data_IF_203756561044
#
_entry.id   IF_203756561044
#
_cell.length_a   1.000
_cell.length_b   1.000
_cell.length_c   1.000
_cell.angle_alpha   90.00
_cell.angle_beta   90.00
_cell.angle_gamma   90.00
#
_symmetry.space_group_name_H-M   'P 1'
#
loop_
_entity.id
_entity.type
_entity.pdbx_description
1 polymer ?
#
# COMPACT_ATOMS: atom_id res chain seq x y z
N UNK A 1 11.36 22.37 27.85
CA UNK A 1 10.73 21.33 27.85
C UNK A 1 11.82 21.02 26.64
N UNK A 2 12.88 20.07 27.48
CA UNK A 2 14.04 19.53 26.59
C UNK A 2 13.27 17.92 25.90
N UNK A 3 13.48 18.04 24.64
CA UNK A 3 13.26 16.68 23.64
C UNK A 3 13.97 15.84 23.85
N UNK A 4 14.05 15.08 24.64
CA UNK A 4 15.48 13.62 24.44
C UNK A 4 15.10 12.19 23.84
N UNK A 5 14.01 11.72 23.74
CA UNK A 5 13.13 10.71 22.98
C UNK A 5 12.01 10.48 22.14
N UNK A 6 12.27 10.75 20.69
CA UNK A 6 11.69 10.87 19.79
C UNK A 6 10.95 9.62 19.47
N UNK A 7 9.72 9.30 19.02
CA UNK A 7 9.07 8.21 18.19
C UNK A 7 8.68 8.54 17.23
N UNK A 8 8.99 7.69 15.91
CA UNK A 8 8.72 7.97 14.69
C UNK A 8 7.85 6.93 13.84
N UNK A 9 6.39 6.61 13.90
CA UNK A 9 5.41 6.02 13.34
C UNK A 9 5.75 5.27 11.84
N UNK A 10 7.03 5.01 11.93
CA UNK A 10 7.13 4.53 10.24
C UNK A 10 8.72 3.29 10.55
N UNK A 11 8.53 2.47 10.38
CA UNK A 11 9.19 1.17 10.12
C UNK A 11 10.81 1.42 10.15
N UNK A 12 11.63 0.65 11.06
CA UNK A 12 13.04 0.98 10.99
C UNK A 12 13.42 1.17 9.01
N UNK A 13 14.35 1.98 9.40
CA UNK A 13 15.06 2.28 7.69
C UNK A 13 15.69 0.84 7.44
N UNK A 14 15.74 -0.04 6.15
CA UNK A 14 16.63 -0.98 5.74
C UNK A 14 18.13 -0.63 5.63
N UNK A 15 18.25 0.52 5.40
CA UNK A 15 19.91 0.93 5.36
C UNK A 15 20.26 1.51 6.60
N UNK A 16 19.72 1.27 7.79
CA UNK A 16 20.37 2.04 9.18
C UNK A 16 20.09 3.83 8.87
N UNK A 17 20.22 3.93 7.97
CA UNK A 17 20.48 5.66 7.83
C UNK A 17 18.72 6.06 7.57
N UNK A 18 18.80 7.60 8.51
CA UNK A 18 18.03 8.57 7.93
C UNK A 18 17.84 9.24 8.23
N UNK A 19 17.41 10.85 7.67
CA UNK A 19 17.80 12.41 7.77
C UNK A 19 17.43 12.45 9.46
N UNK A 20 16.09 11.84 9.61
CA UNK A 20 15.73 12.11 11.40
C UNK A 20 16.66 11.62 12.43
N UNK A 21 17.62 10.45 12.07
CA UNK A 21 18.46 10.26 13.36
C UNK A 21 19.38 11.59 12.87
N UNK A 22 20.16 11.80 12.01
CA UNK A 22 20.72 13.23 12.23
C UNK A 22 20.93 14.50 12.62
N UNK A 23 18.91 14.69 12.40
CA UNK A 23 18.44 15.81 12.96
C UNK A 23 17.99 15.67 14.71
N UNK A 24 17.72 14.67 15.39
CA UNK A 24 17.70 14.20 16.55
C UNK A 24 18.84 14.39 17.14
N UNK A 25 20.07 13.64 16.42
CA UNK A 25 21.47 13.96 17.21
C UNK A 25 22.35 15.48 17.27
N UNK A 26 21.88 16.32 15.90
CA UNK A 26 22.01 17.93 16.22
C UNK A 26 21.46 18.38 17.28
N UNK A 27 20.33 18.04 17.56
CA UNK A 27 19.41 18.84 19.01
C UNK A 27 19.94 17.92 20.05
N UNK A 28 20.23 16.88 20.47
CA UNK A 28 20.68 16.24 21.57
C UNK A 28 19.43 14.90 21.96
N UNK A 29 18.95 15.01 21.26
CA UNK A 29 17.58 13.98 21.34
C UNK A 29 18.06 12.27 20.44
N UNK A 30 17.15 11.64 20.88
CA UNK A 30 17.48 10.27 20.51
C UNK A 30 15.95 9.98 19.67
N UNK A 31 16.27 9.36 18.07
CA UNK A 31 15.35 8.99 17.32
C UNK A 31 14.92 7.24 17.27
N UNK A 32 13.88 7.10 17.77
CA UNK A 32 13.13 5.61 17.82
C UNK A 32 12.32 5.19 16.74
N UNK A 33 12.48 4.40 15.26
CA UNK A 33 11.34 3.85 14.76
C UNK A 33 11.08 2.48 15.23
N UNK A 34 9.23 3.17 15.16
CA UNK A 34 8.65 1.83 15.29
C UNK A 34 7.35 1.74 13.90
N UNK A 35 7.00 0.84 13.40
CA UNK A 35 5.84 0.36 12.59
C UNK A 35 4.38 0.77 13.73
N UNK A 36 3.96 1.37 13.18
CA UNK A 36 2.41 1.25 13.58
C UNK A 36 1.38 0.94 13.01
N UNK A 37 1.49 0.74 11.51
CA UNK A 37 0.69 0.07 10.69
C UNK A 37 1.36 -1.32 9.79
N UNK A 38 0.63 -1.86 9.64
CA UNK A 38 1.52 -2.89 8.41
C UNK A 38 0.22 -3.34 7.28
N UNK A 39 0.65 -3.88 6.26
CA UNK A 39 0.13 -4.29 5.31
C UNK A 39 -0.37 -5.54 5.67
N UNK A 40 -1.82 -5.84 5.46
CA UNK A 40 -1.92 -7.38 5.33
C UNK A 40 -2.77 -8.31 4.21
N UNK A 41 -2.56 -9.20 3.42
CA UNK A 41 -3.02 -9.81 2.44
C UNK A 41 -4.75 -10.32 3.39
N UNK A 42 -6.06 -9.88 2.37
CA UNK A 42 -7.14 -10.39 2.16
C UNK A 42 -6.98 -11.95 2.51
N UNK A 43 -7.20 -13.14 3.70
CA UNK A 43 -7.51 -14.32 2.94
C UNK A 43 -8.20 -14.97 2.02
N UNK A 44 -7.97 -16.26 1.74
CA UNK A 44 -8.56 -16.64 0.09
C UNK A 44 -9.83 -16.97 0.92
N UNK A 45 -10.38 -17.00 1.76
CA UNK A 45 -11.74 -16.98 2.17
C UNK A 45 -12.48 -15.41 2.12
N UNK A 46 -11.90 -14.78 2.67
CA UNK A 46 -12.61 -13.12 2.13
C UNK A 46 -12.78 -13.09 0.67
N UNK A 47 -11.78 -13.26 0.01
CA UNK A 47 -11.36 -12.88 -1.28
C UNK A 47 -12.53 -13.59 -1.95
N UNK A 48 -12.85 -15.03 -1.44
CA UNK A 48 -13.91 -15.57 -2.15
C UNK A 48 -15.40 -15.24 -1.93
N UNK A 49 -15.35 -14.94 -0.86
CA UNK A 49 -16.60 -14.00 -0.35
C UNK A 49 -16.61 -13.05 -1.72
N UNK A 50 -15.99 -12.02 -2.22
CA UNK A 50 -16.48 -10.99 -3.07
C UNK A 50 -16.63 -11.32 -4.19
N UNK A 51 -16.75 -12.85 -4.71
CA UNK A 51 -17.49 -13.50 -5.82
C UNK A 51 -17.13 -13.17 -6.99
N UNK A 52 -15.58 -12.20 -7.29
CA UNK A 52 -14.94 -12.05 -8.48
C UNK A 52 -13.87 -13.25 -8.66
N UNK A 53 -13.76 -13.72 -9.80
CA UNK A 53 -13.11 -14.99 -10.66
C UNK A 53 -11.77 -13.97 -11.11
N UNK A 54 -10.29 -14.18 -11.09
CA UNK A 54 -8.97 -13.70 -11.87
C UNK A 54 -9.24 -13.49 -13.21
N UNK A 55 -9.33 -15.45 -13.32
CA UNK A 55 -9.54 -15.73 -14.81
C UNK A 55 -10.88 -15.29 -15.23
N UNK A 56 -11.66 -14.55 -14.94
CA UNK A 56 -12.74 -14.26 -16.40
C UNK A 56 -12.29 -13.09 -16.85
N UNK A 57 -11.01 -12.19 -15.94
CA UNK A 57 -9.91 -11.30 -16.82
C UNK A 57 -9.43 -11.30 -18.42
N UNK A 58 -8.51 -10.47 -18.94
CA UNK A 58 -7.95 -10.40 -19.88
C UNK A 58 -6.86 -9.63 -19.64
N UNK A 59 -7.01 -9.05 -18.40
CA UNK A 59 -5.91 -7.94 -18.22
C UNK A 59 -6.52 -7.52 -16.28
N UNK A 60 -4.85 -7.03 -16.23
CA UNK A 60 -4.81 -7.07 -14.97
C UNK A 60 -4.66 -4.97 -14.56
N UNK A 61 -4.74 -4.42 -13.80
CA UNK A 61 -4.35 -3.50 -13.53
C UNK A 61 -3.72 -3.15 -12.43
N UNK A 62 -2.26 -2.72 -12.49
CA UNK A 62 -1.20 -2.71 -11.28
C UNK A 62 -1.50 -0.97 -10.70
N UNK A 63 -2.02 -0.18 -9.95
CA UNK A 63 -1.79 1.05 -8.99
C UNK A 63 -0.21 0.68 -8.71
N UNK A 64 0.16 -0.35 -8.20
CA UNK A 64 1.18 -0.09 -6.91
C UNK A 64 2.23 -1.54 -7.06
N UNK A 65 3.24 -1.57 -6.30
CA UNK A 65 4.29 -2.41 -6.30
C UNK A 65 3.33 -3.62 -5.14
N UNK A 66 2.74 -3.02 -4.03
CA UNK A 66 1.98 -3.57 -3.05
C UNK A 66 0.85 -4.45 -3.66
N UNK A 67 0.02 -3.69 -4.40
CA UNK A 67 -1.30 -4.29 -5.32
C UNK A 67 -0.83 -5.82 -5.93
N UNK A 68 0.59 -5.45 -6.79
CA UNK A 68 0.93 -6.77 -7.47
C UNK A 68 1.33 -7.54 -6.29
N UNK A 69 2.10 -7.20 -5.60
CA UNK A 69 2.73 -8.31 -4.25
C UNK A 69 1.18 -9.10 -3.59
N UNK A 70 0.60 -8.42 -3.09
CA UNK A 70 -0.50 -9.22 -3.02
C UNK A 70 -1.50 -10.15 -3.75
N UNK A 71 -1.28 -9.78 -5.06
CA UNK A 71 -1.74 -10.25 -5.93
C UNK A 71 -1.30 -11.76 -6.27
N UNK A 72 -0.14 -11.18 -6.65
CA UNK A 72 0.36 -12.92 -6.93
C UNK A 72 0.66 -13.45 -5.85
N UNK A 73 1.33 -13.42 -4.53
CA UNK A 73 0.78 -13.75 -3.25
C UNK A 73 -0.13 -14.93 -3.25
N UNK A 74 -1.48 -13.82 -3.46
CA UNK A 74 -3.00 -14.48 -3.10
C UNK A 74 -3.48 -15.47 -4.28
N UNK A 75 -3.17 -14.98 -5.84
CA UNK A 75 -3.49 -16.26 -6.01
C UNK A 75 -2.68 -17.63 -6.19
N UNK A 76 -1.08 -17.23 -5.47
CA UNK A 76 -0.21 -18.62 -5.45
C UNK A 76 -1.22 -19.44 -4.08
N UNK A 77 -1.72 -18.89 -3.63
CA UNK A 77 -2.11 -18.93 -2.32
C UNK A 77 -3.85 -20.08 -2.55
N UNK A 78 -4.37 -18.95 -3.89
CA UNK A 78 -5.74 -19.54 -4.27
C UNK A 78 -5.38 -21.18 -5.60
N UNK A 79 -3.99 -21.41 -5.85
CA UNK A 79 -3.31 -22.01 -7.08
C UNK A 79 -4.26 -21.62 -8.22
N UNK A 80 -4.52 -20.57 -8.36
CA UNK A 80 -4.68 -19.92 -9.59
C UNK A 80 -3.60 -19.74 -10.64
N UNK A 81 -3.16 -19.87 -11.59
CA UNK A 81 -2.27 -20.39 -12.70
C UNK A 81 -2.77 -18.80 -13.46
N UNK A 82 -2.10 -17.62 -13.31
CA UNK A 82 -2.23 -16.51 -14.39
C UNK A 82 -2.05 -17.04 -16.08
N UNK A 83 -2.68 -17.12 -16.81
CA UNK A 83 -2.12 -17.33 -17.91
C UNK A 83 -1.71 -16.39 -18.90
N UNK A 84 -1.00 -17.42 -19.73
CA UNK A 84 0.14 -16.63 -20.81
C UNK A 84 -0.06 -15.40 -21.55
N UNK A 85 -1.26 -15.29 -21.91
CA UNK A 85 -1.68 -14.44 -22.23
C UNK A 85 -2.27 -13.17 -21.65
N UNK A 86 -1.96 -12.94 -20.67
CA UNK A 86 -3.03 -11.71 -19.86
C UNK A 86 -1.98 -11.01 -19.56
N UNK A 87 -2.72 -9.30 -20.33
CA UNK A 87 -1.90 -7.95 -20.37
C UNK A 87 -2.02 -7.58 -19.21
N UNK A 88 -0.98 -6.83 -19.30
CA UNK A 88 -0.58 -6.02 -17.60
C UNK A 88 -0.72 -4.28 -18.05
N UNK A 89 -1.57 -3.60 -16.90
CA UNK A 89 -1.80 -2.23 -17.74
C UNK A 89 -1.30 -1.53 -15.98
N UNK A 90 0.41 -1.11 -15.74
CA UNK A 90 0.63 -0.76 -14.82
C UNK A 90 0.31 0.86 -15.00
N UNK A 91 0.38 1.47 -13.70
CA UNK A 91 0.19 3.64 -13.00
C UNK A 91 1.36 3.95 -13.72
N UNK A 92 2.67 3.40 -14.05
CA UNK A 92 3.77 3.76 -14.57
C UNK A 92 4.61 2.66 -14.92
N UNK A 93 5.85 3.03 -15.33
CA UNK A 93 7.26 2.17 -15.40
C UNK A 93 7.56 1.70 -14.73
N UNK A 94 7.69 2.30 -13.56
CA UNK A 94 8.29 1.63 -12.32
C UNK A 94 7.63 0.58 -11.65
N UNK A 95 6.16 0.04 -11.81
CA UNK A 95 5.66 -0.87 -11.45
C UNK A 95 5.59 -1.68 -13.08
N UNK A 96 5.47 -1.38 -13.84
CA UNK A 96 5.48 -2.34 -15.11
C UNK A 96 7.44 -2.98 -14.93
N UNK A 97 8.16 -2.37 -14.58
CA UNK A 97 9.51 -2.86 -14.45
C UNK A 97 9.52 -3.74 -13.01
N UNK A 98 8.74 -3.55 -11.92
CA UNK A 98 8.61 -4.59 -11.12
C UNK A 98 7.51 -6.13 -11.39
N UNK A 99 6.81 -6.13 -12.09
CA UNK A 99 6.18 -6.85 -12.44
C UNK A 99 7.57 -8.40 -13.11
N UNK A 100 8.38 -7.77 -14.01
CA UNK A 100 9.68 -8.97 -13.93
C UNK A 100 9.73 -10.09 -12.59
N UNK A 101 9.67 -9.65 -11.47
CA UNK A 101 9.61 -10.67 -10.26
C UNK A 101 8.53 -11.93 -10.50
N UNK A 102 7.47 -11.45 -11.18
CA UNK A 102 6.34 -12.59 -11.18
C UNK A 102 6.33 -13.06 -12.26
N UNK A 103 6.19 -12.54 -13.48
CA UNK A 103 6.29 -13.29 -14.68
C UNK A 103 7.37 -12.50 -15.51
N UNK A 104 7.55 -13.89 -17.00
CA UNK A 104 8.01 -13.71 -18.12
C UNK A 104 7.64 -12.36 -18.63
N UNK A 105 8.56 -11.44 -18.19
CA UNK A 105 7.84 -10.13 -19.12
C UNK A 105 8.04 -9.95 -20.49
N UNK A 106 6.67 -9.87 -21.17
CA UNK A 106 6.64 -9.08 -22.25
C UNK A 106 6.44 -8.28 -22.80
N UNK A 107 6.88 -7.09 -23.67
CA UNK A 107 6.76 -6.07 -23.46
C UNK A 107 5.78 -5.58 -24.38
N UNK A 108 5.11 -6.59 -25.13
CA UNK A 108 3.88 -6.47 -26.52
C UNK A 108 2.96 -6.67 -25.06
N UNK A 109 2.62 -7.11 -23.76
CA UNK A 109 1.50 -7.50 -22.81
C UNK A 109 1.59 -6.26 -21.89
N UNK A 110 2.42 -5.72 -21.66
CA UNK A 110 2.82 -4.81 -20.91
C UNK A 110 2.36 -3.00 -20.92
N UNK A 111 1.79 -2.11 -20.38
CA UNK A 111 1.60 -1.04 -21.14
C UNK A 111 1.18 -0.42 -19.61
N UNK A 112 1.96 0.93 -19.91
CA UNK A 112 2.07 2.01 -19.09
C UNK A 112 2.34 3.30 -19.38
N UNK A 113 1.46 4.37 -18.70
CA UNK A 113 2.43 5.36 -19.42
C UNK A 113 3.33 6.02 -19.08
N UNK A 114 4.16 7.10 -20.14
CA UNK A 114 5.75 7.30 -19.73
C UNK A 114 5.31 8.40 -18.53
N UNK A 115 4.50 9.33 -18.84
CA UNK A 115 4.66 10.47 -17.43
C UNK A 115 4.41 9.88 -16.24
N UNK A 116 3.10 8.96 -16.18
CA UNK A 116 2.41 8.26 -15.38
C UNK A 116 0.80 8.66 -14.89
N UNK A 117 0.36 8.40 -14.24
CA UNK A 117 -0.94 8.96 -13.36
C UNK A 117 -1.88 7.64 -14.45
N UNK A 118 -2.91 8.28 -13.39
CA UNK A 118 -4.47 7.49 -14.01
C UNK A 118 -4.88 7.31 -14.90
N UNK A 119 -5.54 9.13 -15.44
CA UNK A 119 -5.75 9.69 -16.64
C UNK A 119 -5.15 9.21 -17.58
N UNK A 120 -3.76 9.12 -18.01
CA UNK A 120 -2.94 8.57 -19.19
C UNK A 120 -3.59 6.90 -19.52
N UNK A 121 -3.50 5.98 -17.79
CA UNK A 121 -3.10 4.93 -18.21
C UNK A 121 -4.77 4.70 -18.51
N UNK A 122 -5.96 5.29 -18.28
CA UNK A 122 -6.91 5.06 -18.94
C UNK A 122 -7.03 5.26 -20.38
N UNK A 123 -6.15 6.24 -20.38
CA UNK A 123 -6.63 6.61 -21.98
C UNK A 123 -6.08 5.80 -23.26
N UNK A 124 -4.59 4.96 -22.44
CA UNK A 124 -4.28 3.54 -23.01
C UNK A 124 -5.23 2.64 -23.05
N UNK A 125 -5.69 2.27 -21.67
CA UNK A 125 -6.84 0.96 -22.17
C UNK A 125 -8.08 1.32 -22.75
N UNK A 126 -8.52 2.45 -22.94
CA UNK A 126 -9.56 2.85 -23.92
C UNK A 126 -8.98 2.46 -25.45
N UNK A 127 -7.84 2.49 -25.74
CA UNK A 127 -7.52 1.60 -27.18
C UNK A 127 -7.40 0.19 -26.77
N UNK A 128 -7.60 -0.43 -25.78
CA UNK A 128 -7.51 -1.70 -25.57
C UNK A 128 -9.65 -2.06 -25.12
N UNK A 129 -10.28 -1.65 -25.65
CA UNK A 129 -11.23 -1.79 -25.05
C UNK A 129 -12.54 -2.92 -24.87
N UNK A 130 -11.79 -4.05 -25.76
CA UNK A 130 -12.29 -4.92 -25.67
C UNK A 130 -11.60 -5.99 -24.52
N UNK A 131 -10.88 -5.47 -23.50
CA UNK A 131 -10.32 -6.32 -22.64
C UNK A 131 -11.49 -6.13 -21.49
N UNK A 132 -11.21 -7.19 -20.50
CA UNK A 132 -11.82 -7.26 -19.44
C UNK A 132 -10.89 -6.98 -18.24
N UNK A 133 -10.99 -6.04 -17.36
CA UNK A 133 -10.02 -5.67 -16.56
C UNK A 133 -10.41 -5.86 -15.26
N UNK A 134 -9.27 -6.75 -14.44
CA UNK A 134 -9.69 -7.07 -12.80
C UNK A 134 -8.33 -6.09 -12.53
N UNK A 135 -9.16 -5.33 -10.99
CA UNK A 135 -8.33 -4.40 -10.64
C UNK A 135 -8.25 -4.64 -9.15
N UNK A 136 -6.58 -5.52 -8.33
CA UNK A 136 -6.46 -5.62 -7.70
C UNK A 136 -6.12 -4.26 -6.48
N UNK A 137 -7.26 -4.28 -4.92
CA UNK A 137 -6.83 -2.41 -4.74
C UNK A 137 -6.89 -3.28 -2.74
N UNK A 138 -6.44 -2.25 -2.58
CA UNK A 138 -6.61 -1.70 -1.07
C UNK A 138 -8.16 -1.60 -0.28
N UNK A 139 -8.21 -1.89 0.93
CA UNK A 139 -9.38 -1.77 1.59
C UNK A 139 -9.93 -0.27 1.49
N UNK A 140 -8.85 0.41 2.11
CA UNK A 140 -9.19 1.76 2.05
C UNK A 140 -8.78 2.55 0.79
N UNK A 141 -9.27 1.83 -0.56
CA UNK A 141 -9.01 2.91 -1.58
C UNK A 141 -9.54 4.14 -1.76
N UNK A 142 -9.15 4.84 -2.97
CA UNK A 142 -9.29 6.07 -3.35
C UNK A 142 -10.44 5.44 -4.26
N UNK A 143 -11.63 6.22 -4.97
CA UNK A 143 -12.71 6.04 -5.87
C UNK A 143 -11.99 6.91 -7.37
N UNK A 144 -11.06 7.42 -7.33
CA UNK A 144 -10.68 8.26 -8.35
C UNK A 144 -10.39 7.52 -9.65
N UNK A 145 -9.66 6.23 -9.70
CA UNK A 145 -9.75 5.11 -10.93
C UNK A 145 -10.86 4.98 -11.06
N UNK A 146 -11.94 4.33 -10.49
CA UNK A 146 -13.30 3.71 -10.46
C UNK A 146 -14.06 4.41 -11.11
N UNK A 147 -14.03 6.02 -11.28
CA UNK A 147 -14.63 7.14 -11.68
C UNK A 147 -14.16 7.08 -13.26
N UNK A 148 -13.31 7.08 -13.19
CA UNK A 148 -12.77 7.34 -14.44
C UNK A 148 -12.99 6.18 -15.33
N UNK A 149 -12.43 4.56 -15.09
CA UNK A 149 -12.85 3.55 -15.59
C UNK A 149 -14.70 3.62 -15.91
N UNK A 150 -15.26 3.73 -14.83
CA UNK A 150 -16.83 3.58 -15.42
C UNK A 150 -17.09 5.14 -16.33
N UNK A 151 -16.72 6.27 -16.19
CA UNK A 151 -16.96 7.36 -17.25
C UNK A 151 -16.41 6.89 -18.34
N UNK A 152 -15.49 6.18 -19.14
CA UNK A 152 -14.71 5.59 -20.08
C UNK A 152 -15.58 4.15 -20.09
N UNK A 153 -16.38 3.40 -19.93
CA UNK A 153 -17.41 2.69 -19.87
C UNK A 153 -16.51 1.59 -20.04
N UNK A 154 -15.33 1.26 -19.38
CA UNK A 154 -14.26 0.27 -19.71
C UNK A 154 -14.75 -1.09 -18.76
N UNK A 155 -14.78 -2.38 -18.73
CA UNK A 155 -15.21 -3.46 -18.07
C UNK A 155 -14.23 -3.64 -17.30
N UNK A 156 -14.61 -3.59 -16.05
CA UNK A 156 -13.78 -4.06 -14.91
C UNK A 156 -14.87 -4.48 -13.76
N UNK A 157 -13.59 -5.40 -12.72
CA UNK A 157 -13.82 -5.93 -11.59
C UNK A 157 -13.27 -5.62 -10.48
N UNK A 158 -13.24 -4.74 -9.87
CA UNK A 158 -12.29 -4.84 -8.56
C UNK A 158 -12.46 -6.38 -7.43
N UNK A 159 -11.23 -6.15 -6.88
CA UNK A 159 -11.03 -7.01 -5.74
C UNK A 159 -10.20 -6.29 -4.50
N UNK A 160 -10.80 -6.26 -3.11
CA UNK A 160 -9.86 -5.87 -2.20
C UNK A 160 -8.69 -7.05 -2.01
N UNK A 161 -7.75 -6.96 -2.33
CA UNK A 161 -6.64 -8.03 -1.57
C UNK A 161 -5.90 -7.63 -0.60
N UNK A 162 -5.57 -6.55 0.08
CA UNK A 162 -5.03 -6.28 0.62
C UNK A 162 -5.44 -5.18 2.01
N UNK A 163 -5.05 -4.99 2.83
CA UNK A 163 -5.73 -3.49 4.13
C UNK A 163 -4.55 -3.39 4.95
N UNK A 164 -4.11 -1.60 5.32
CA UNK A 164 -3.75 -1.43 6.30
C UNK A 164 -4.08 -1.82 7.69
N UNK A 165 -3.27 -2.52 8.54
CA UNK A 165 -3.85 -2.64 9.71
C UNK A 165 -3.26 -2.12 10.66
N UNK A 166 -3.87 -2.33 11.95
CA UNK A 166 -2.49 -1.19 13.10
C UNK A 166 -1.64 -2.65 13.55
N UNK A 167 -0.38 -2.79 13.79
CA UNK A 167 0.55 -3.27 14.06
C UNK A 167 0.10 -3.33 15.55
N UNK A 168 0.37 -4.48 16.30
CA UNK A 168 0.12 -4.87 17.93
C UNK A 168 1.66 -4.17 18.09
N UNK A 169 1.56 -3.64 19.55
CA UNK A 169 2.66 -3.54 19.84
C UNK A 169 3.30 -4.47 20.99
N UNK A 170 4.22 -4.44 21.26
CA UNK A 170 4.46 -5.87 22.72
C UNK A 170 4.26 -5.04 23.70
N UNK A 171 4.32 -5.59 25.20
CA UNK A 171 4.02 -5.28 26.32
C UNK A 171 5.47 -4.23 26.85
N UNK A 172 7.03 -4.51 26.55
CA UNK A 172 7.87 -3.59 26.62
C UNK A 172 7.40 -2.21 25.77
N UNK A 173 6.97 -2.40 24.59
CA UNK A 173 6.92 -1.07 23.51
C UNK A 173 6.05 -0.47 24.15
N UNK A 174 4.72 -0.26 24.88
CA UNK A 174 3.58 -0.14 25.51
C UNK A 174 4.18 0.45 26.87
N UNK A 175 5.21 0.38 27.52
CA UNK A 175 5.88 0.84 28.55
C UNK A 175 6.51 2.09 28.29
N UNK A 176 7.40 1.66 26.98
CA UNK A 176 8.57 2.89 26.77
C UNK A 176 7.14 4.44 26.81
N UNK A 177 7.92 5.58 27.25
CA UNK A 177 7.73 7.05 27.38
C UNK A 177 8.89 7.98 26.34
N UNK A 178 8.00 8.65 25.23
CA UNK A 178 8.50 9.65 24.92
C UNK A 178 8.18 10.80 24.77
N UNK A 179 9.29 11.61 24.66
CA UNK A 179 8.91 13.29 24.61
C UNK A 179 8.44 13.70 23.52
N UNK A 180 8.19 12.99 22.12
CA UNK A 180 7.93 13.18 21.05
C UNK A 180 6.93 12.35 19.86
N UNK A 181 6.24 11.75 19.68
CA UNK A 181 5.78 11.19 18.97
C UNK A 181 5.54 11.68 17.34
N UNK A 182 6.03 11.20 16.12
CA UNK A 182 5.46 11.58 14.43
C UNK A 182 5.01 10.73 13.73
N UNK A 183 4.02 11.37 13.61
CA UNK A 183 2.98 10.21 12.39
C UNK A 183 3.53 10.75 11.33
N UNK A 184 2.63 10.00 10.19
CA UNK A 184 2.75 10.21 9.13
C UNK A 184 1.35 9.68 7.93
N UNK A 185 0.45 9.47 8.95
CA UNK A 185 -0.73 8.96 8.29
C UNK A 185 -1.77 9.05 9.64
N UNK A 186 -3.89 9.61 9.89
CA UNK A 186 -4.27 8.97 10.60
C UNK A 186 -4.35 7.43 11.14
N UNK A 187 -4.05 6.72 9.98
CA UNK A 187 -3.99 4.92 10.56
C UNK A 187 -2.63 5.17 11.41
N UNK A 188 -1.87 5.31 11.44
CA UNK A 188 -0.53 5.80 12.70
C UNK A 188 -1.17 5.78 14.10
N UNK A 189 -2.08 7.28 13.94
CA UNK A 189 -2.62 7.60 15.45
C UNK A 189 -3.69 6.92 15.88
N UNK A 190 -4.95 6.34 14.99
CA UNK A 190 -5.99 5.26 14.96
C UNK A 190 -4.89 3.59 16.04
N UNK A 191 -3.68 3.25 15.28
CA UNK A 191 -3.10 2.46 15.74
C UNK A 191 -2.09 2.67 16.70
N UNK A 192 -2.18 3.90 17.21
CA UNK A 192 -1.85 3.81 18.45
C UNK A 192 -2.93 4.16 19.61
N UNK A 193 -4.07 4.65 19.42
CA UNK A 193 -5.01 4.41 20.42
C UNK A 193 -5.56 3.16 20.72
N UNK A 194 -5.53 2.02 19.77
CA UNK A 194 -5.90 0.72 19.76
C UNK A 194 -5.14 -0.42 20.70
N UNK A 195 -3.81 0.17 20.40
CA UNK A 195 -2.60 -0.44 21.26
C UNK A 195 -2.68 0.06 22.57
N UNK A 196 -3.24 1.37 22.90
CA UNK A 196 -3.16 1.62 24.31
C UNK A 196 -4.79 2.65 24.68
N UNK A 197 -5.43 1.80 25.21
CA UNK A 197 -6.85 2.16 25.52
C UNK A 197 -7.01 3.03 26.72
N UNK A 198 -7.29 3.91 26.43
CA UNK A 198 -7.53 5.66 27.21
C UNK A 198 -6.08 6.00 27.01
N UNK A 199 -5.24 5.83 26.43
CA UNK A 199 -4.39 6.70 25.98
C UNK A 199 -4.81 8.57 26.42
N UNK A 200 -3.74 8.60 27.71
CA UNK A 200 -3.85 10.48 27.50
C UNK A 200 -1.96 11.13 27.20
N UNK A 201 -2.30 11.38 26.44
CA UNK A 201 -0.98 12.62 25.42
C UNK A 201 -0.14 13.42 26.57
N UNK A 202 -0.99 13.82 27.88
CA UNK A 202 0.56 13.96 28.93
C UNK A 202 0.77 15.49 28.40
N UNK A 203 2.67 15.15 28.53
CA UNK A 203 3.32 16.55 28.56
C UNK A 203 4.19 15.55 26.65
N UNK A 204 3.23 14.83 26.49
CA UNK A 204 4.44 14.33 25.28
C UNK A 204 3.43 15.11 23.94
N UNK A 205 5.18 15.55 22.98
CA UNK A 205 4.31 16.38 21.90
C UNK A 205 3.88 15.50 20.82
N UNK A 206 2.94 15.78 20.08
CA UNK A 206 2.76 15.01 18.73
C UNK A 206 3.38 16.21 17.50
N UNK A 207 3.77 15.40 16.43
CA UNK A 207 4.01 15.59 15.21
C UNK A 207 3.57 15.08 14.30
N UNK A 208 2.46 15.71 13.20
CA UNK A 208 2.47 15.13 11.96
C UNK A 208 2.54 15.59 10.95
N UNK A 209 2.86 14.89 9.87
CA UNK A 209 2.77 15.16 8.36
C UNK A 209 1.66 14.76 7.63
N UNK A 210 1.17 15.40 7.17
CA UNK A 210 0.05 15.24 6.02
C UNK A 210 -0.77 17.13 5.86
N UNK A 211 -1.56 17.31 5.22
CA UNK A 211 -2.60 17.98 4.96
C UNK A 211 -3.22 18.80 6.09
#
# INVERSE_FOLDING_TARGET
>A
MSIKKILISQPQPESGKSPYYDIAARYGAEATFRAFIEVESVTAREFRNQKVNILDHSAIIFTSRIAMEHFFKLSEELRVAIPDDMKYFCINEQVANYLQKFVVYRKRKVFYPEAGGQGELVAIMQKHNKETYFLPMAEDHKNDLLDLLTAKKLLFNKAIMYRTVSKKFTSEEKKEKYDMVIFFSPAGVTSLLTNHEGYKQGKTLIGGFGP
#
